data_IF_912280632230
#
_entry.id   IF_912280632230
#
_cell.length_a   1.000
_cell.length_b   1.000
_cell.length_c   1.000
_cell.angle_alpha   90.00
_cell.angle_beta   90.00
_cell.angle_gamma   90.00
#
_symmetry.space_group_name_H-M   'P 1'
#
loop_
_entity.id
_entity.type
_entity.pdbx_description
1 polymer ?
#
# COMPACT_ATOMS: atom_id res chain seq x y z
N UNK A 1 -29.68 30.74 -51.94
CA UNK A 1 -29.17 29.73 -51.81
C UNK A 1 -28.03 29.65 -50.61
N UNK A 2 -28.16 29.17 -48.62
CA UNK A 2 -27.41 30.12 -47.99
C UNK A 2 -26.25 29.05 -47.80
N UNK A 3 -24.91 29.10 -47.66
CA UNK A 3 -24.10 27.65 -47.68
C UNK A 3 -23.97 28.04 -45.82
N UNK A 4 -24.63 26.73 -44.77
CA UNK A 4 -24.00 26.14 -44.10
C UNK A 4 -22.45 26.21 -44.27
N UNK A 5 -21.91 26.81 -42.86
CA UNK A 5 -21.05 26.29 -42.48
C UNK A 5 -20.40 25.73 -41.56
N UNK A 6 -20.57 24.59 -42.14
CA UNK A 6 -19.80 23.32 -40.95
C UNK A 6 -18.45 23.71 -40.24
N UNK A 7 -18.41 24.20 -38.70
CA UNK A 7 -17.49 24.57 -37.78
C UNK A 7 -17.42 23.08 -37.53
N UNK A 8 -15.72 22.84 -37.58
CA UNK A 8 -15.34 21.91 -37.16
C UNK A 8 -15.58 21.71 -35.64
N UNK A 9 -15.48 20.39 -35.21
CA UNK A 9 -15.95 19.93 -33.77
C UNK A 9 -15.00 20.14 -33.02
N UNK A 10 -14.79 20.81 -31.97
CA UNK A 10 -13.51 21.23 -30.80
C UNK A 10 -13.07 20.20 -30.35
N UNK A 11 -11.92 19.38 -30.61
CA UNK A 11 -11.10 18.52 -29.94
C UNK A 11 -11.13 18.43 -28.37
N UNK A 12 -12.13 18.22 -27.67
CA UNK A 12 -12.21 18.25 -26.22
C UNK A 12 -10.71 17.16 -25.65
N UNK A 13 -10.03 17.56 -24.87
CA UNK A 13 -9.12 16.55 -24.42
C UNK A 13 -9.95 15.55 -23.97
N UNK A 14 -9.81 14.09 -24.25
CA UNK A 14 -10.71 13.20 -23.51
C UNK A 14 -10.28 12.87 -22.31
N UNK A 15 -10.14 13.52 -20.85
CA UNK A 15 -9.73 13.31 -19.93
C UNK A 15 -10.12 11.93 -19.55
N UNK A 16 -8.80 11.01 -19.84
CA UNK A 16 -8.87 9.32 -19.75
C UNK A 16 -8.57 9.24 -18.00
N UNK A 17 -9.77 9.08 -17.13
CA UNK A 17 -9.48 8.54 -15.98
C UNK A 17 -9.12 6.95 -16.05
N UNK A 18 -8.36 6.64 -15.32
CA UNK A 18 -8.14 5.31 -14.62
C UNK A 18 -8.79 4.52 -13.74
N UNK A 19 -9.97 3.98 -13.53
CA UNK A 19 -10.30 3.43 -12.74
C UNK A 19 -9.05 2.32 -11.85
N UNK A 20 -8.97 2.64 -10.76
CA UNK A 20 -8.27 2.09 -9.66
C UNK A 20 -8.83 1.07 -9.12
N UNK A 21 -9.11 -0.34 -9.41
CA UNK A 21 -9.97 -1.56 -8.24
C UNK A 21 -9.31 -1.60 -7.32
N UNK A 22 -9.97 -1.00 -5.87
CA UNK A 22 -9.52 -1.10 -4.73
C UNK A 22 -10.42 -2.79 -4.78
N UNK A 23 -9.35 -3.93 -5.63
CA UNK A 23 -10.00 -5.48 -4.89
C UNK A 23 -9.86 -5.02 -3.83
N UNK A 24 -11.40 -5.79 -2.51
CA UNK A 24 -11.01 -5.81 -0.94
C UNK A 24 -10.06 -6.62 -0.84
N UNK A 25 -9.19 -5.99 0.11
CA UNK A 25 -7.63 -6.52 0.30
C UNK A 25 -8.01 -7.63 1.12
N UNK A 26 -8.40 -8.87 0.62
CA UNK A 26 -8.02 -9.96 0.77
C UNK A 26 -6.70 -10.76 1.65
N UNK A 27 -5.80 -9.54 1.14
CA UNK A 27 -4.06 -9.31 1.23
C UNK A 27 -4.51 -9.05 2.91
N UNK A 28 -4.17 -9.59 3.77
CA UNK A 28 -3.40 -10.54 5.07
C UNK A 28 -4.03 -9.54 6.26
N UNK A 29 -5.23 -9.82 6.84
CA UNK A 29 -5.21 -9.47 7.80
C UNK A 29 -4.09 -10.30 9.21
N UNK A 30 -3.38 -11.29 8.41
CA UNK A 30 -2.15 -11.87 9.25
C UNK A 30 -1.04 -11.39 9.04
N UNK A 31 -1.03 -10.74 8.00
CA UNK A 31 0.91 -10.33 8.07
C UNK A 31 0.67 -8.53 9.09
N UNK A 32 -0.50 -8.06 9.05
CA UNK A 32 -0.62 -6.98 9.64
C UNK A 32 -1.00 -6.57 11.31
N UNK A 33 -0.27 -7.08 11.81
CA UNK A 33 -0.20 -7.44 13.71
C UNK A 33 0.29 -6.32 13.81
N UNK A 34 0.39 -6.02 15.38
CA UNK A 34 0.76 -5.26 16.57
C UNK A 34 2.41 -5.97 16.39
N UNK A 35 3.38 -5.18 16.59
CA UNK A 35 4.96 -5.44 17.00
C UNK A 35 4.84 -5.90 18.40
N UNK A 36 5.14 -6.64 18.87
CA UNK A 36 5.61 -6.98 20.35
C UNK A 36 6.70 -6.13 21.27
N UNK A 37 7.54 -5.81 20.33
CA UNK A 37 8.35 -4.27 21.18
C UNK A 37 7.85 -3.22 21.13
N UNK A 38 7.61 -2.87 19.87
CA UNK A 38 7.11 -1.43 19.83
C UNK A 38 5.72 -0.74 19.90
N UNK A 39 4.89 -2.22 19.76
CA UNK A 39 3.66 -1.70 20.06
C UNK A 39 2.90 -1.14 18.41
N UNK A 40 3.68 -1.19 17.23
CA UNK A 40 3.09 0.01 15.74
C UNK A 40 2.45 -1.83 14.98
N UNK A 41 1.37 -1.40 14.55
CA UNK A 41 0.50 -2.10 13.69
C UNK A 41 1.06 -2.26 12.40
N UNK A 42 1.83 -2.57 12.18
CA UNK A 42 2.52 -3.04 10.80
C UNK A 42 2.83 -4.55 10.60
N UNK A 43 3.38 -4.18 8.82
CA UNK A 43 4.01 -5.79 8.86
C UNK A 43 4.77 -6.18 9.45
N UNK A 44 4.55 -7.63 9.79
CA UNK A 44 5.39 -8.08 11.05
C UNK A 44 5.76 -9.42 10.55
N UNK A 45 7.03 -9.91 11.29
CA UNK A 45 7.68 -11.87 10.89
C UNK A 45 7.29 -11.99 11.72
N UNK A 46 7.09 -13.63 11.75
CA UNK A 46 7.55 -14.57 12.91
C UNK A 46 9.07 -14.82 13.68
N UNK A 47 9.10 -14.48 14.82
CA UNK A 47 10.88 -14.58 15.41
C UNK A 47 10.17 -15.40 16.71
N UNK A 48 10.61 -16.73 17.11
CA UNK A 48 10.12 -17.60 18.11
C UNK A 48 8.48 -17.73 18.20
N UNK A 49 7.63 -17.53 17.41
CA UNK A 49 6.88 -17.94 17.52
C UNK A 49 5.66 -16.27 18.43
N UNK A 50 6.61 -14.93 17.88
CA UNK A 50 6.41 -13.78 18.15
C UNK A 50 6.19 -12.77 16.93
N UNK A 51 4.59 -11.79 17.16
CA UNK A 51 4.95 -10.82 15.94
C UNK A 51 5.52 -9.69 16.26
N UNK A 52 6.64 -9.30 15.29
CA UNK A 52 7.88 -8.71 15.16
C UNK A 52 8.10 -8.10 13.92
N UNK A 53 7.89 -6.78 14.02
CA UNK A 53 8.36 -5.74 12.98
C UNK A 53 10.05 -5.85 12.70
N UNK A 54 10.00 -5.59 11.18
CA UNK A 54 11.49 -5.75 10.37
C UNK A 54 12.16 -4.83 11.19
N UNK A 55 12.08 -3.54 11.72
CA UNK A 55 12.69 -2.43 12.51
C UNK A 55 13.23 -3.24 13.89
N UNK A 56 12.86 -4.10 14.93
CA UNK A 56 12.95 -4.28 15.74
C UNK A 56 13.64 -5.68 15.95
N UNK A 57 13.61 -6.55 14.95
CA UNK A 57 13.75 -7.39 14.55
C UNK A 57 15.50 -7.35 14.20
N UNK A 58 15.79 -6.59 13.40
CA UNK A 58 17.12 -5.87 12.96
C UNK A 58 17.65 -5.50 14.37
N UNK A 59 16.78 -5.26 15.55
CA UNK A 59 18.12 -5.06 16.73
C UNK A 59 17.97 -6.14 17.82
N UNK A 60 17.15 -7.09 17.77
CA UNK A 60 17.23 -8.48 18.19
C UNK A 60 18.71 -8.71 18.53
N UNK A 61 19.50 -9.25 17.65
CA UNK A 61 20.80 -9.12 17.94
C UNK A 61 21.60 -8.57 19.05
N UNK A 62 21.28 -6.86 18.70
CA UNK A 62 22.15 -6.32 19.90
C UNK A 62 21.34 -6.27 21.02
N UNK A 63 20.02 -6.56 21.33
CA UNK A 63 19.22 -6.92 22.70
C UNK A 63 19.77 -8.15 23.40
N UNK A 64 20.09 -8.96 22.46
CA UNK A 64 20.89 -10.43 23.48
C UNK A 64 22.09 -10.21 23.19
N UNK A 65 23.17 -9.25 22.88
CA UNK A 65 24.39 -9.65 22.97
C UNK A 65 25.00 -8.71 24.71
N UNK A 66 24.15 -9.05 25.66
CA UNK A 66 25.05 -8.79 26.74
C UNK A 66 25.02 -10.14 27.39
N UNK A 67 25.94 -11.26 27.20
CA UNK A 67 26.59 -12.08 27.68
C UNK A 67 28.26 -11.33 28.30
#
# INVERSE_FOLDING_TARGET
MSKLSSTPPLKQPTRQAIIIPFDRLSLTKEQFQPCIFCGKTIKVHKFKGKAVCIHCLRQIPAIFSCG
#
